data_IF_538370506895
#
_entry.id   IF_538370506895
#
_cell.length_a   1.000
_cell.length_b   1.000
_cell.length_c   1.000
_cell.angle_alpha   90.00
_cell.angle_beta   90.00
_cell.angle_gamma   90.00
#
_symmetry.space_group_name_H-M   'P 1'
#
loop_
_entity.id
_entity.type
_entity.pdbx_description
1 polymer ?
#
# COMPACT_ATOMS: atom_id res chain seq x y z
N UNK A 1 5.20 -25.66 -32.14
CA UNK A 1 3.71 -24.94 -31.92
C UNK A 1 3.55 -24.98 -30.28
N UNK A 2 4.35 -25.82 -29.81
CA UNK A 2 4.40 -25.26 -28.07
C UNK A 2 5.16 -24.35 -27.87
N UNK A 3 6.54 -24.05 -28.90
CA UNK A 3 7.01 -23.44 -28.26
C UNK A 3 6.36 -21.63 -29.02
N UNK A 4 6.05 -21.28 -30.39
CA UNK A 4 5.63 -21.06 -30.74
C UNK A 4 4.25 -20.16 -29.76
N UNK A 5 3.46 -20.98 -29.15
CA UNK A 5 2.48 -20.91 -27.86
C UNK A 5 3.00 -19.85 -26.91
N UNK A 6 4.09 -20.56 -26.35
CA UNK A 6 4.99 -19.64 -25.33
C UNK A 6 5.49 -18.29 -25.81
N UNK A 7 5.88 -17.95 -26.90
CA UNK A 7 6.24 -17.06 -27.81
C UNK A 7 5.33 -16.04 -27.76
N UNK A 8 4.38 -16.37 -28.07
CA UNK A 8 2.91 -15.55 -28.35
C UNK A 8 2.82 -14.97 -27.02
N UNK A 9 2.43 -16.05 -26.32
CA UNK A 9 2.71 -15.71 -24.16
C UNK A 9 3.27 -14.71 -23.96
N UNK A 10 5.19 -14.63 -24.21
CA UNK A 10 5.38 -13.79 -23.48
C UNK A 10 5.31 -12.55 -24.43
N UNK A 11 5.22 -12.37 -25.64
CA UNK A 11 4.54 -11.34 -26.25
C UNK A 11 3.34 -10.82 -25.81
N UNK A 12 2.34 -11.17 -25.89
CA UNK A 12 1.00 -10.39 -24.75
C UNK A 12 1.77 -10.07 -23.79
N UNK A 13 2.17 -10.77 -22.90
CA UNK A 13 2.64 -9.90 -21.49
C UNK A 13 3.52 -8.86 -21.11
N UNK A 14 4.11 -9.06 -22.20
CA UNK A 14 5.10 -7.70 -22.80
C UNK A 14 4.52 -6.12 -22.83
N UNK A 15 3.05 -6.78 -24.06
CA UNK A 15 2.26 -5.71 -24.46
C UNK A 15 1.10 -5.63 -23.75
N UNK A 16 1.29 -6.22 -22.58
CA UNK A 16 0.04 -6.27 -21.65
C UNK A 16 0.99 -4.63 -20.56
N UNK A 17 2.32 -5.16 -20.32
CA UNK A 17 3.16 -4.68 -19.26
C UNK A 17 3.54 -3.03 -19.72
N UNK A 18 3.67 -3.07 -20.98
CA UNK A 18 3.86 -1.62 -21.96
C UNK A 18 2.20 -0.73 -22.10
N UNK A 19 0.95 -1.58 -22.10
CA UNK A 19 -0.24 -0.62 -21.94
C UNK A 19 -0.61 -0.60 -20.13
N UNK A 20 -0.12 -0.88 -19.29
CA UNK A 20 -0.40 -0.87 -18.43
C UNK A 20 0.46 0.53 -17.99
N UNK A 21 2.08 1.05 -18.44
CA UNK A 21 3.01 1.98 -18.56
C UNK A 21 2.40 2.79 -18.92
N UNK A 22 1.52 2.70 -20.39
CA UNK A 22 0.80 4.23 -21.32
C UNK A 22 0.11 4.52 -20.35
N UNK A 23 -1.10 3.55 -19.52
CA UNK A 23 -2.56 3.92 -19.15
C UNK A 23 -1.86 4.83 -17.84
N UNK A 24 -0.94 4.29 -16.87
CA UNK A 24 0.07 5.16 -15.85
C UNK A 24 0.04 6.63 -16.18
N UNK A 25 1.04 6.40 -17.25
CA UNK A 25 1.58 7.96 -17.53
C UNK A 25 0.23 8.49 -18.36
N UNK A 26 -0.67 8.79 -19.02
CA UNK A 26 -1.61 9.25 -19.40
C UNK A 26 -2.77 9.99 -18.22
N UNK A 27 -2.79 8.87 -17.25
CA UNK A 27 -4.29 9.15 -16.82
C UNK A 27 -3.29 9.88 -15.29
N UNK A 28 -2.63 10.44 -15.20
CA UNK A 28 -1.60 10.41 -13.19
C UNK A 28 -1.98 9.76 -12.13
N UNK A 29 -2.71 8.38 -12.56
CA UNK A 29 -3.42 8.14 -11.99
C UNK A 29 -2.56 6.95 -10.54
N UNK A 30 -2.57 7.37 -9.40
CA UNK A 30 -2.16 6.63 -8.43
C UNK A 30 -0.92 8.28 -7.62
N UNK A 31 -0.89 9.18 -8.53
CA UNK A 31 -0.34 10.27 -7.35
C UNK A 31 -1.02 10.37 -6.47
N UNK A 32 -1.54 10.72 -5.74
CA UNK A 32 -2.35 10.83 -4.48
C UNK A 32 -2.80 9.66 -3.88
N UNK A 33 -3.01 9.88 -2.49
CA UNK A 33 -3.23 8.97 -1.48
C UNK A 33 -4.43 8.00 -1.74
N UNK A 34 -5.34 9.08 -2.44
CA UNK A 34 -6.85 8.38 -2.05
C UNK A 34 -6.91 6.97 -3.61
N UNK A 35 -6.08 7.47 -4.58
CA UNK A 35 -6.16 7.18 -6.20
C UNK A 35 -5.16 5.38 -5.45
N UNK A 36 -4.29 5.69 -4.84
CA UNK A 36 -2.83 4.51 -4.06
C UNK A 36 -3.77 4.01 -3.15
N UNK A 37 -4.79 4.37 -2.72
CA UNK A 37 -6.33 3.28 -1.42
C UNK A 37 -6.54 2.84 -2.11
N UNK A 38 -7.49 3.52 -3.52
CA UNK A 38 -8.08 2.48 -3.97
C UNK A 38 -7.58 1.21 -4.85
N UNK A 39 -6.16 1.81 -5.30
CA UNK A 39 -5.60 0.47 -6.28
C UNK A 39 -5.16 -0.33 -5.29
N UNK A 40 -4.66 -0.12 -4.48
CA UNK A 40 -4.68 -1.56 -3.04
C UNK A 40 -5.83 -1.88 -2.36
N UNK A 41 -6.90 -1.33 -2.62
CA UNK A 41 -8.09 -1.73 -1.94
C UNK A 41 -7.78 -1.80 -0.06
N UNK A 42 -7.07 -0.35 0.17
CA UNK A 42 -7.10 -0.03 1.35
C UNK A 42 -7.61 1.36 1.81
N UNK A 43 -7.83 1.43 3.19
CA UNK A 43 -8.36 2.74 3.59
C UNK A 43 -6.81 3.84 2.97
N UNK A 44 -7.35 5.03 3.27
CA UNK A 44 -6.42 6.75 3.41
C UNK A 44 -5.65 6.29 4.56
N UNK A 45 -6.12 6.05 5.43
CA UNK A 45 -5.20 5.42 6.96
C UNK A 45 -4.10 4.60 6.52
N UNK A 46 -4.80 3.28 6.50
CA UNK A 46 -3.98 2.41 5.91
C UNK A 46 -2.17 2.70 5.21
N UNK A 47 -2.44 3.35 3.91
CA UNK A 47 -1.43 3.96 3.26
C UNK A 47 -0.90 4.99 4.38
N UNK A 48 -1.32 5.67 5.23
CA UNK A 48 -0.66 6.69 5.83
C UNK A 48 0.09 5.79 6.92
N UNK A 49 -0.20 5.31 7.57
CA UNK A 49 0.15 3.68 8.24
C UNK A 49 1.55 2.86 7.86
N UNK A 50 1.57 2.72 6.31
CA UNK A 50 2.24 2.02 5.89
C UNK A 50 3.93 3.05 5.21
N UNK A 51 3.37 4.37 5.22
CA UNK A 51 4.34 5.53 5.10
C UNK A 51 5.30 5.23 6.94
N UNK A 52 4.09 5.85 7.48
CA UNK A 52 5.24 5.85 9.02
C UNK A 52 5.32 4.44 9.41
N UNK A 53 4.99 3.06 9.21
CA UNK A 53 5.51 2.27 9.59
C UNK A 53 6.92 1.62 8.35
N UNK A 54 7.47 2.76 7.73
CA UNK A 54 8.14 2.51 6.75
C UNK A 54 8.27 1.40 5.51
N UNK A 55 7.06 0.75 5.26
CA UNK A 55 6.52 -0.32 4.21
C UNK A 55 6.12 0.54 2.71
N UNK A 56 6.31 1.93 2.77
CA UNK A 56 6.50 2.39 1.97
C UNK A 56 7.45 3.59 2.22
N UNK A 57 8.77 4.22 1.60
CA UNK A 57 9.69 4.00 1.38
C UNK A 57 10.10 5.98 0.70
N UNK A 58 10.37 6.85 1.27
CA UNK A 58 10.76 7.94 0.45
C UNK A 58 11.78 8.31 -0.84
N UNK A 59 11.56 8.70 -1.49
CA UNK A 59 12.57 8.69 -2.65
C UNK A 59 12.51 7.65 -3.03
N UNK A 60 11.90 6.24 -2.70
CA UNK A 60 11.37 4.61 -3.52
C UNK A 60 9.96 5.01 -3.93
N UNK A 61 9.12 4.91 -2.84
CA UNK A 61 7.69 4.65 -3.00
C UNK A 61 6.82 5.82 -3.31
N UNK A 62 7.48 7.19 -2.99
CA UNK A 62 6.73 8.16 -2.68
C UNK A 62 7.51 9.47 -2.88
N UNK A 63 7.61 10.96 -3.37
CA UNK A 63 8.68 12.13 -2.77
C UNK A 63 7.62 13.26 -2.78
N UNK A 64 8.03 14.17 -2.05
CA UNK A 64 7.53 15.37 -1.70
C UNK A 64 7.51 16.23 -2.71
N UNK A 65 6.70 16.82 -3.38
CA UNK A 65 6.97 17.87 -4.30
C UNK A 65 7.05 19.23 -3.59
N UNK A 66 7.70 19.77 -4.27
CA UNK A 66 7.86 21.64 -3.72
C UNK A 66 6.77 21.78 -3.19
N UNK A 67 5.63 21.72 -3.78
CA UNK A 67 4.34 22.14 -2.69
C UNK A 67 3.86 21.20 -1.28
N UNK A 68 4.83 20.63 -0.90
CA UNK A 68 4.62 19.87 0.31
C UNK A 68 3.83 19.07 0.45
N UNK A 69 3.55 18.55 -1.26
CA UNK A 69 2.68 17.43 -1.40
C UNK A 69 3.17 15.77 -1.20
N UNK A 70 2.58 14.85 -0.84
CA UNK A 70 3.62 13.66 -1.29
C UNK A 70 2.70 13.20 -2.57
N UNK A 71 3.58 12.96 -3.38
CA UNK A 71 3.31 12.07 -4.82
C UNK A 71 3.93 11.05 -4.79
N UNK A 72 2.71 9.74 -5.08
CA UNK A 72 3.76 8.60 -5.59
C UNK A 72 4.02 8.02 -6.43
N UNK A 73 4.84 7.26 -6.44
CA UNK A 73 5.38 6.87 -7.70
C UNK A 73 4.31 5.47 -8.34
N UNK A 74 4.12 5.91 -9.44
CA UNK A 74 3.02 4.89 -9.89
C UNK A 74 3.28 3.20 -10.04
N UNK A 75 4.37 2.77 -10.62
CA UNK A 75 5.35 2.07 -10.84
C UNK A 75 6.09 1.43 -10.00
N UNK A 76 6.17 1.80 -8.57
CA UNK A 76 6.84 1.62 -7.05
C UNK A 76 5.47 0.61 -6.49
N UNK A 77 4.34 1.68 -6.94
CA UNK A 77 3.01 0.98 -5.87
C UNK A 77 2.68 0.07 -6.78
N UNK A 78 2.43 -0.38 -8.07
CA UNK A 78 1.98 -1.63 -8.64
C UNK A 78 2.78 -3.03 -7.90
N UNK A 79 4.56 -2.82 -8.06
CA UNK A 79 5.18 -3.66 -7.76
C UNK A 79 5.25 -3.86 -6.50
N UNK A 80 4.93 -3.06 -5.38
CA UNK A 80 4.63 -3.08 -4.26
C UNK A 80 3.04 -4.03 -3.70
N UNK A 81 2.08 -3.80 -5.09
CA UNK A 81 1.00 -4.85 -4.90
C UNK A 81 1.19 -6.27 -5.39
N UNK A 82 2.19 -6.57 -6.15
CA UNK A 82 2.38 -7.58 -7.11
C UNK A 82 3.50 -8.45 -5.98
N UNK A 83 4.17 -7.91 -5.24
CA UNK A 83 5.08 -8.39 -3.94
C UNK A 83 4.04 -7.85 -2.72
N UNK A 84 3.33 -8.58 -2.08
CA UNK A 84 3.49 -7.94 -1.03
C UNK A 84 4.25 -8.74 -0.04
N UNK A 85 5.15 -7.85 0.49
CA UNK A 85 6.40 -8.34 1.19
C UNK A 85 5.06 -8.25 2.38
N UNK A 86 5.37 -10.49 2.56
CA UNK A 86 4.70 -10.78 3.90
C UNK A 86 5.25 -10.04 4.99
N UNK A 87 4.36 -9.44 5.71
CA UNK A 87 4.61 -8.62 6.69
C UNK A 87 4.85 -9.84 7.67
N UNK A 88 5.86 -9.82 8.27
CA UNK A 88 6.76 -10.49 8.96
C UNK A 88 5.60 -10.15 10.33
N UNK A 89 4.87 -10.50 11.18
CA UNK A 89 3.61 -9.89 11.57
C UNK A 89 4.36 -9.17 12.83
N UNK A 90 4.18 -8.03 12.79
CA UNK A 90 4.74 -7.37 13.93
C UNK A 90 4.14 -7.44 14.96
N UNK A 91 4.98 -8.11 16.23
CA UNK A 91 4.55 -8.41 16.99
C UNK A 91 2.98 -7.17 17.71
N UNK A 92 2.35 -8.01 17.83
CA UNK A 92 1.02 -7.31 19.17
C UNK A 92 1.44 -6.21 20.18
N UNK A 93 2.17 -5.35 20.08
CA UNK A 93 2.43 -4.42 20.99
C UNK A 93 0.76 -3.89 22.06
N UNK A 94 0.88 -5.09 22.63
CA UNK A 94 -0.59 -5.35 23.77
C UNK A 94 -0.64 -4.01 24.77
N UNK A 95 -1.57 -2.95 23.82
CA UNK A 95 -1.48 -1.68 24.46
C UNK A 95 -2.35 -2.12 25.71
N UNK A 96 -1.50 -2.21 26.95
CA UNK A 96 -2.11 -1.98 28.41
C UNK A 96 -3.15 -1.03 28.22
N UNK A 97 -4.72 -1.47 28.11
CA UNK A 97 -5.85 -0.71 28.64
C UNK A 97 -5.14 -0.21 29.78
N UNK A 98 -4.72 0.74 30.36
CA UNK A 98 -4.89 1.47 31.58
C UNK A 98 -6.15 2.19 31.50
N UNK A 99 -6.79 1.12 32.71
CA UNK A 99 -8.62 1.38 32.84
C UNK A 99 -8.48 2.64 34.00
N UNK A 100 -9.44 3.72 33.27
CA UNK A 100 -9.61 4.60 34.54
C UNK A 100 -10.00 4.13 35.38
N UNK A 101 -9.56 4.71 37.24
CA UNK A 101 -9.87 3.78 38.31
C UNK A 101 -11.40 3.82 38.47
N UNK A 102 -12.56 4.58 38.07
CA UNK A 102 -13.88 4.52 37.82
C UNK A 102 -14.44 3.51 37.26
N UNK A 103 -14.00 2.86 35.98
CA UNK A 103 -14.29 1.58 34.90
C UNK A 103 -14.01 0.36 36.43
N UNK A 104 -12.78 0.77 36.89
CA UNK A 104 -12.30 -0.67 37.64
C UNK A 104 -13.38 -1.13 39.09
N UNK A 105 -13.66 0.26 39.77
CA UNK A 105 -14.93 -0.01 40.63
C UNK A 105 -16.38 0.09 39.81
N UNK A 106 -16.62 -0.01 38.99
CA UNK A 106 -17.94 -0.25 38.41
C UNK A 106 -17.73 -2.18 37.90
N UNK A 107 -16.75 -2.59 37.35
CA UNK A 107 -16.62 -3.93 37.13
C UNK A 107 -16.57 -4.57 38.64
N UNK A 108 -16.07 -4.46 40.01
CA UNK A 108 -15.74 -4.79 41.05
C UNK A 108 -17.61 -4.92 42.12
N UNK A 109 -18.23 -3.53 41.45
CA UNK A 109 -19.68 -3.53 42.12
C UNK A 109 -20.56 -4.56 41.83
N UNK A 110 -20.00 -5.07 40.29
CA UNK A 110 -20.89 -6.36 40.14
C UNK A 110 -20.96 -7.50 40.51
N UNK A 111 -19.61 -7.87 41.36
CA UNK A 111 -19.31 -9.21 42.02
C UNK A 111 -20.13 -9.27 43.35
#
# INVERSE_FOLDING_TARGET
MFEEILEKINNLEKNMVLLLDLHLQQTNSLTKYNEVALFLGKTKRTIYTYIKEAKLVANKHYYIDANAKTVFIPKAIIEFKQNPVETKGIKETTVSRVMHPIAEKLLQGVA
#
